data_IF_311086132453
#
_entry.id   IF_311086132453
#
_cell.length_a   1.000
_cell.length_b   1.000
_cell.length_c   1.000
_cell.angle_alpha   90.00
_cell.angle_beta   90.00
_cell.angle_gamma   90.00
#
_symmetry.space_group_name_H-M   'P 1'
#
loop_
_entity.id
_entity.type
_entity.pdbx_description
1 polymer ?
2 non-polymer ?
3 non-polymer ?
4 non-polymer ?
5 water ?
#
# COMPACT_ATOMS: atom_id res chain seq x y z
N UNK A 1 11.70 1.52 -0.78
CA UNK A 1 11.39 0.77 -2.04
C UNK A 1 12.42 -0.33 -2.32
N UNK A 2 12.20 -1.09 -3.40
CA UNK A 2 13.08 -2.21 -3.74
C UNK A 2 13.76 -2.09 -5.08
N UNK A 3 14.75 -2.95 -5.29
CA UNK A 3 15.50 -3.01 -6.55
C UNK A 3 14.75 -4.01 -7.41
N UNK A 4 14.84 -3.85 -8.73
CA UNK A 4 14.16 -4.75 -9.66
C UNK A 4 15.07 -5.08 -10.83
N UNK A 5 16.32 -4.65 -10.73
CA UNK A 5 17.27 -4.91 -11.78
C UNK A 5 18.17 -6.09 -11.42
N UNK A 6 18.13 -6.51 -10.16
CA UNK A 6 18.93 -7.64 -9.69
C UNK A 6 18.98 -8.66 -10.83
N UNK A 7 20.20 -8.97 -11.28
CA UNK A 7 20.38 -9.89 -12.38
C UNK A 7 20.65 -11.32 -11.95
N UNK A 8 19.82 -12.22 -12.47
CA UNK A 8 19.90 -13.63 -12.20
C UNK A 8 21.22 -14.18 -12.74
N UNK A 9 21.70 -15.26 -12.13
CA UNK A 9 22.95 -15.89 -12.55
C UNK A 9 22.84 -16.48 -13.94
N UNK A 10 23.83 -16.22 -14.80
CA UNK A 10 23.78 -16.79 -16.14
C UNK A 10 24.14 -18.26 -16.07
N UNK A 11 23.22 -19.09 -16.55
CA UNK A 11 23.45 -20.52 -16.49
C UNK A 11 23.22 -21.03 -15.08
N UNK A 12 22.18 -20.53 -14.43
CA UNK A 12 21.85 -20.92 -13.07
C UNK A 12 21.24 -22.34 -13.16
N UNK A 13 21.66 -23.23 -12.27
CA UNK A 13 21.15 -24.60 -12.28
C UNK A 13 20.03 -24.83 -11.25
N UNK A 14 18.78 -24.91 -11.72
CA UNK A 14 17.63 -25.16 -10.83
C UNK A 14 17.75 -26.47 -10.06
N UNK A 15 17.90 -27.56 -10.81
CA UNK A 15 18.03 -28.87 -10.22
C UNK A 15 18.94 -28.91 -8.99
N UNK A 16 20.05 -28.19 -9.03
CA UNK A 16 20.95 -28.17 -7.90
C UNK A 16 20.38 -27.32 -6.78
N UNK A 17 19.90 -26.13 -7.14
CA UNK A 17 19.37 -25.22 -6.13
C UNK A 17 18.11 -25.72 -5.42
N UNK A 18 17.11 -26.09 -6.21
CA UNK A 18 15.85 -26.59 -5.69
C UNK A 18 15.93 -28.08 -5.41
N UNK A 19 16.90 -28.49 -4.62
CA UNK A 19 17.06 -29.92 -4.31
C UNK A 19 16.30 -30.33 -3.05
N UNK A 20 15.64 -29.39 -2.39
CA UNK A 20 14.87 -29.72 -1.21
C UNK A 20 15.70 -29.72 0.05
N UNK A 21 16.91 -29.17 -0.06
CA UNK A 21 17.85 -29.09 1.05
C UNK A 21 17.70 -27.74 1.74
N UNK A 22 18.44 -27.58 2.84
CA UNK A 22 18.40 -26.37 3.65
C UNK A 22 19.53 -25.41 3.33
N UNK A 23 19.20 -24.12 3.22
CA UNK A 23 20.17 -23.07 2.98
C UNK A 23 20.15 -22.23 4.25
N UNK A 24 21.33 -21.88 4.75
CA UNK A 24 21.45 -21.05 5.94
C UNK A 24 21.86 -19.67 5.50
N UNK A 25 21.42 -18.63 6.20
CA UNK A 25 21.82 -17.27 5.85
C UNK A 25 23.02 -17.04 6.73
N UNK A 26 24.18 -16.83 6.15
CA UNK A 26 25.36 -16.62 6.97
C UNK A 26 25.64 -15.13 7.09
N UNK A 27 25.17 -14.37 6.12
CA UNK A 27 25.40 -12.93 6.06
C UNK A 27 24.28 -12.28 5.27
N UNK A 28 23.95 -11.04 5.62
CA UNK A 28 22.91 -10.33 4.88
C UNK A 28 23.16 -8.82 4.87
N UNK A 29 22.43 -8.14 4.00
CA UNK A 29 22.51 -6.70 3.87
C UNK A 29 21.09 -6.20 3.72
N UNK A 30 20.60 -5.54 4.76
CA UNK A 30 19.26 -5.00 4.74
C UNK A 30 19.37 -3.52 4.41
N UNK A 31 18.84 -3.16 3.26
CA UNK A 31 18.92 -1.78 2.83
C UNK A 31 18.02 -0.90 3.66
N UNK A 32 16.93 -1.48 4.17
CA UNK A 32 15.97 -0.72 4.99
C UNK A 32 15.85 -1.24 6.41
N UNK A 33 16.89 -1.03 7.23
CA UNK A 33 16.94 -1.48 8.62
C UNK A 33 15.97 -0.76 9.56
N UNK A 34 15.31 -1.56 10.41
CA UNK A 34 14.36 -1.07 11.39
C UNK A 34 14.97 -0.10 12.41
N UNK A 35 14.10 0.61 13.12
CA UNK A 35 14.51 1.56 14.14
C UNK A 35 14.97 0.77 15.33
N UNK A 36 14.26 -0.32 15.60
CA UNK A 36 14.61 -1.17 16.72
C UNK A 36 15.53 -2.28 16.20
N UNK A 37 16.72 -2.40 16.80
CA UNK A 37 17.65 -3.44 16.37
C UNK A 37 17.22 -4.85 16.81
N UNK A 38 17.47 -5.85 15.95
CA UNK A 38 17.14 -7.25 16.25
C UNK A 38 18.02 -8.26 15.50
N UNK A 39 19.00 -8.84 16.19
CA UNK A 39 19.89 -9.82 15.58
C UNK A 39 19.13 -11.09 15.22
N UNK A 40 18.90 -11.27 13.93
CA UNK A 40 18.13 -12.40 13.46
C UNK A 40 18.86 -13.58 12.89
N UNK A 41 18.11 -14.66 12.81
CA UNK A 41 18.59 -15.89 12.23
C UNK A 41 17.52 -16.32 11.20
N UNK A 42 17.97 -16.88 10.08
CA UNK A 42 17.06 -17.35 9.03
C UNK A 42 17.70 -18.49 8.25
N UNK A 43 16.85 -19.37 7.74
CA UNK A 43 17.24 -20.55 6.95
C UNK A 43 16.05 -20.80 6.04
N UNK A 44 16.27 -21.55 4.96
CA UNK A 44 15.20 -21.85 4.05
C UNK A 44 15.49 -23.15 3.37
N UNK A 45 14.46 -23.81 2.88
CA UNK A 45 14.62 -25.06 2.21
C UNK A 45 13.81 -24.87 0.94
N UNK A 46 14.48 -24.90 -0.20
CA UNK A 46 13.80 -24.73 -1.48
C UNK A 46 13.78 -26.09 -2.17
N UNK A 47 12.63 -26.48 -2.69
CA UNK A 47 12.54 -27.77 -3.32
C UNK A 47 11.31 -27.92 -4.18
N UNK A 48 11.04 -29.16 -4.55
CA UNK A 48 9.93 -29.50 -5.42
C UNK A 48 8.98 -30.49 -4.73
N UNK A 49 7.69 -30.26 -4.87
CA UNK A 49 6.72 -31.16 -4.27
C UNK A 49 5.38 -31.05 -4.95
N UNK A 50 4.81 -32.20 -5.28
CA UNK A 50 3.51 -32.26 -5.92
C UNK A 50 3.54 -31.71 -7.33
N UNK A 51 4.72 -31.33 -7.80
CA UNK A 51 4.82 -30.81 -9.16
C UNK A 51 5.05 -29.32 -9.21
N UNK A 52 5.26 -28.73 -8.04
CA UNK A 52 5.49 -27.31 -7.97
C UNK A 52 6.73 -26.99 -7.21
N UNK A 53 7.25 -25.79 -7.47
CA UNK A 53 8.41 -25.31 -6.77
C UNK A 53 7.84 -24.78 -5.45
N UNK A 54 8.46 -25.20 -4.35
CA UNK A 54 8.04 -24.79 -3.03
C UNK A 54 9.27 -24.26 -2.28
N UNK A 55 9.04 -23.33 -1.35
CA UNK A 55 10.09 -22.76 -0.51
C UNK A 55 9.54 -22.66 0.92
N UNK A 56 10.33 -23.05 1.91
CA UNK A 56 9.88 -22.95 3.28
C UNK A 56 10.90 -22.07 3.97
N UNK A 57 10.40 -21.07 4.69
CA UNK A 57 11.22 -20.09 5.41
C UNK A 57 11.22 -20.29 6.92
N UNK A 58 12.26 -19.80 7.58
CA UNK A 58 12.39 -19.93 9.01
C UNK A 58 13.06 -18.67 9.51
N UNK A 59 12.56 -18.09 10.60
CA UNK A 59 13.16 -16.89 11.17
C UNK A 59 13.20 -17.19 12.64
N UNK A 60 14.29 -16.83 13.29
CA UNK A 60 14.47 -17.06 14.72
C UNK A 60 15.11 -15.83 15.33
N UNK A 61 14.64 -15.45 16.50
CA UNK A 61 15.21 -14.31 17.20
C UNK A 61 15.83 -14.93 18.43
N UNK A 62 17.16 -14.99 18.47
CA UNK A 62 17.78 -15.59 19.65
C UNK A 62 17.34 -14.92 20.97
N UNK A 63 17.42 -13.59 21.00
CA UNK A 63 17.08 -12.80 22.18
C UNK A 63 15.71 -13.12 22.77
N UNK A 64 14.70 -13.24 21.91
CA UNK A 64 13.34 -13.53 22.33
C UNK A 64 12.98 -15.00 22.13
N UNK A 65 13.86 -15.76 21.47
CA UNK A 65 13.63 -17.18 21.20
C UNK A 65 12.41 -17.38 20.32
N UNK A 66 11.84 -16.26 19.88
CA UNK A 66 10.66 -16.25 19.02
C UNK A 66 11.03 -16.89 17.70
N UNK A 67 10.09 -17.67 17.17
CA UNK A 67 10.27 -18.37 15.92
C UNK A 67 9.03 -18.29 15.05
N UNK A 68 9.22 -18.10 13.75
CA UNK A 68 8.09 -18.12 12.84
C UNK A 68 8.47 -18.80 11.53
N UNK A 69 7.51 -19.52 10.97
CA UNK A 69 7.67 -20.27 9.75
C UNK A 69 6.76 -19.72 8.70
N UNK A 70 7.13 -19.99 7.44
CA UNK A 70 6.37 -19.58 6.27
C UNK A 70 6.53 -20.69 5.22
N UNK A 71 5.55 -20.80 4.32
CA UNK A 71 5.60 -21.75 3.22
C UNK A 71 4.96 -21.05 2.00
N UNK A 72 5.68 -21.04 0.86
CA UNK A 72 5.18 -20.44 -0.37
C UNK A 72 5.34 -21.33 -1.57
N UNK A 73 4.45 -21.13 -2.54
CA UNK A 73 4.44 -21.86 -3.80
C UNK A 73 5.13 -20.86 -4.75
N UNK A 74 6.26 -21.26 -5.34
CA UNK A 74 6.97 -20.34 -6.21
C UNK A 74 6.57 -20.31 -7.69
N UNK A 75 6.61 -19.12 -8.26
CA UNK A 75 6.28 -18.90 -9.65
C UNK A 75 7.53 -18.30 -10.27
N UNK A 76 8.01 -18.95 -11.33
CA UNK A 76 9.24 -18.55 -12.03
C UNK A 76 9.03 -17.43 -13.01
N UNK A 77 9.56 -16.25 -12.71
CA UNK A 77 9.42 -15.10 -13.60
C UNK A 77 10.47 -15.15 -14.69
N UNK A 78 11.47 -15.99 -14.48
CA UNK A 78 12.59 -16.17 -15.38
C UNK A 78 13.51 -17.03 -14.53
N UNK A 79 14.31 -17.91 -15.16
CA UNK A 79 15.21 -18.76 -14.38
C UNK A 79 16.08 -17.92 -13.45
N UNK A 80 15.97 -18.18 -12.15
CA UNK A 80 16.75 -17.42 -11.19
C UNK A 80 15.92 -16.30 -10.56
N UNK A 81 14.82 -15.94 -11.20
CA UNK A 81 13.93 -14.89 -10.69
C UNK A 81 12.61 -15.50 -10.28
N UNK A 82 12.25 -15.36 -9.00
CA UNK A 82 11.01 -15.96 -8.51
C UNK A 82 10.10 -15.07 -7.65
N UNK A 83 8.82 -15.46 -7.60
CA UNK A 83 7.80 -14.76 -6.84
C UNK A 83 7.16 -15.75 -5.88
N UNK A 84 7.16 -15.41 -4.60
CA UNK A 84 6.63 -16.29 -3.58
C UNK A 84 5.45 -15.71 -2.84
N UNK A 85 4.32 -16.42 -2.90
CA UNK A 85 3.12 -16.00 -2.19
C UNK A 85 3.05 -16.84 -0.91
N UNK A 86 3.63 -16.29 0.16
CA UNK A 86 3.70 -16.99 1.45
C UNK A 86 2.48 -17.05 2.35
N UNK A 87 2.52 -18.04 3.24
CA UNK A 87 1.48 -18.26 4.22
C UNK A 87 2.21 -18.61 5.52
N UNK A 88 1.97 -17.84 6.58
CA UNK A 88 2.60 -18.09 7.87
C UNK A 88 2.01 -19.37 8.49
N UNK A 89 2.85 -20.26 8.98
CA UNK A 89 2.34 -21.52 9.50
C UNK A 89 2.98 -21.94 10.80
N UNK A 90 2.37 -22.91 11.45
CA UNK A 90 2.93 -23.46 12.68
C UNK A 90 3.98 -24.42 12.14
N UNK A 91 4.88 -24.89 12.98
CA UNK A 91 5.93 -25.78 12.49
C UNK A 91 5.43 -27.12 11.97
N UNK A 92 4.13 -27.34 12.03
CA UNK A 92 3.53 -28.59 11.57
C UNK A 92 2.68 -28.34 10.34
N UNK A 93 2.74 -27.12 9.82
CA UNK A 93 1.96 -26.78 8.66
C UNK A 93 0.60 -26.11 8.90
N UNK A 94 0.18 -25.97 10.16
CA UNK A 94 -1.10 -25.33 10.48
C UNK A 94 -1.02 -23.83 10.12
N UNK A 95 -1.92 -23.37 9.27
CA UNK A 95 -1.90 -21.97 8.84
C UNK A 95 -2.28 -20.94 9.90
N UNK A 96 -1.38 -19.98 10.14
CA UNK A 96 -1.68 -18.91 11.06
C UNK A 96 -2.22 -17.72 10.24
N UNK A 97 -1.63 -17.46 9.08
CA UNK A 97 -2.05 -16.38 8.20
C UNK A 97 -2.07 -16.87 6.75
N UNK A 98 -3.28 -17.02 6.18
CA UNK A 98 -3.45 -17.51 4.82
C UNK A 98 -2.68 -16.69 3.78
N UNK A 99 -2.64 -17.21 2.55
CA UNK A 99 -1.98 -16.50 1.46
C UNK A 99 -2.86 -15.28 1.23
N UNK A 100 -2.25 -14.17 0.83
CA UNK A 100 -3.02 -12.95 0.57
C UNK A 100 -2.40 -12.23 -0.60
N UNK A 101 -3.23 -11.47 -1.31
CA UNK A 101 -2.79 -10.71 -2.47
C UNK A 101 -1.64 -9.77 -2.14
N UNK A 102 -1.83 -8.89 -1.17
CA UNK A 102 -0.77 -7.96 -0.83
C UNK A 102 0.48 -8.59 -0.23
N UNK A 103 0.41 -9.90 0.00
CA UNK A 103 1.52 -10.64 0.60
C UNK A 103 2.33 -11.53 -0.35
N UNK A 104 3.61 -11.19 -0.52
CA UNK A 104 4.51 -11.97 -1.37
C UNK A 104 5.88 -11.36 -1.33
N UNK A 105 6.89 -12.16 -1.68
CA UNK A 105 8.24 -11.65 -1.76
C UNK A 105 8.77 -12.20 -3.06
N UNK A 106 9.75 -11.52 -3.64
CA UNK A 106 10.32 -12.01 -4.87
C UNK A 106 11.82 -12.06 -4.62
N UNK A 107 12.50 -13.00 -5.25
CA UNK A 107 13.93 -13.09 -5.07
C UNK A 107 14.61 -13.49 -6.36
N UNK A 108 15.87 -13.11 -6.43
CA UNK A 108 16.71 -13.41 -7.57
C UNK A 108 17.96 -14.12 -7.09
N UNK A 109 18.26 -15.24 -7.74
CA UNK A 109 19.47 -16.01 -7.40
C UNK A 109 20.56 -15.34 -8.25
N UNK A 110 21.36 -14.50 -7.61
CA UNK A 110 22.42 -13.78 -8.31
C UNK A 110 23.65 -14.62 -8.58
N UNK A 111 23.84 -15.67 -7.78
CA UNK A 111 24.96 -16.57 -7.88
C UNK A 111 24.68 -17.86 -7.11
N UNK A 112 24.97 -19.01 -7.72
CA UNK A 112 24.74 -20.28 -7.02
C UNK A 112 25.79 -21.34 -7.33
N UNK A 113 26.12 -22.10 -6.28
CA UNK A 113 27.09 -23.18 -6.26
C UNK A 113 26.38 -24.42 -5.79
N UNK A 114 27.21 -25.38 -5.40
CA UNK A 114 26.78 -26.64 -4.85
C UNK A 114 26.77 -26.39 -3.34
N UNK A 115 27.51 -25.39 -2.92
CA UNK A 115 27.64 -25.09 -1.51
C UNK A 115 27.32 -23.65 -1.06
N UNK A 116 27.01 -22.77 -2.00
CA UNK A 116 26.78 -21.37 -1.62
C UNK A 116 25.95 -20.60 -2.62
N UNK A 117 25.37 -19.50 -2.16
CA UNK A 117 24.55 -18.68 -3.04
C UNK A 117 24.46 -17.25 -2.55
N UNK A 118 24.02 -16.37 -3.44
CA UNK A 118 23.83 -14.96 -3.14
C UNK A 118 22.47 -14.63 -3.75
N UNK A 119 21.51 -14.24 -2.91
CA UNK A 119 20.20 -13.88 -3.40
C UNK A 119 19.78 -12.44 -3.07
N UNK A 120 18.85 -11.94 -3.84
CA UNK A 120 18.30 -10.65 -3.59
C UNK A 120 16.85 -10.92 -3.31
N UNK A 121 16.33 -10.36 -2.24
CA UNK A 121 14.91 -10.55 -1.93
C UNK A 121 14.21 -9.22 -1.74
N UNK A 122 12.95 -9.19 -2.13
CA UNK A 122 12.14 -8.02 -1.91
C UNK A 122 10.83 -8.49 -1.34
N UNK A 123 10.59 -8.13 -0.08
CA UNK A 123 9.36 -8.49 0.64
C UNK A 123 8.27 -7.41 0.58
N UNK A 124 7.05 -7.83 0.28
CA UNK A 124 5.88 -6.95 0.25
C UNK A 124 4.86 -7.59 1.15
N UNK A 125 4.37 -6.81 2.11
CA UNK A 125 3.35 -7.29 3.00
C UNK A 125 2.32 -6.20 2.93
N UNK A 126 1.11 -6.55 2.51
CA UNK A 126 0.09 -5.53 2.39
C UNK A 126 0.45 -4.56 1.28
N UNK A 127 0.84 -5.12 0.14
CA UNK A 127 1.22 -4.37 -1.07
C UNK A 127 1.95 -3.07 -0.76
N UNK A 128 3.25 -3.20 -0.53
CA UNK A 128 4.06 -2.05 -0.22
C UNK A 128 5.44 -2.60 0.04
N UNK A 129 6.38 -2.14 -0.78
CA UNK A 129 7.75 -2.57 -0.65
C UNK A 129 8.18 -2.39 0.78
N UNK A 130 8.85 -3.40 1.31
CA UNK A 130 9.34 -3.35 2.67
C UNK A 130 10.87 -3.25 2.63
N UNK A 131 11.42 -3.06 1.42
CA UNK A 131 12.86 -2.92 1.26
C UNK A 131 13.71 -4.08 0.73
N UNK A 132 14.88 -3.70 0.22
CA UNK A 132 15.85 -4.63 -0.35
C UNK A 132 16.58 -5.42 0.73
N UNK A 133 16.79 -6.70 0.47
CA UNK A 133 17.58 -7.52 1.38
C UNK A 133 18.44 -8.43 0.51
N UNK A 134 19.74 -8.45 0.80
CA UNK A 134 20.71 -9.26 0.07
C UNK A 134 21.25 -10.32 1.03
N UNK A 135 21.20 -11.59 0.63
CA UNK A 135 21.68 -12.63 1.53
C UNK A 135 22.73 -13.57 0.95
N UNK A 136 23.69 -13.96 1.79
CA UNK A 136 24.70 -14.93 1.39
C UNK A 136 24.21 -16.23 2.05
N UNK A 137 23.93 -17.23 1.22
CA UNK A 137 23.51 -18.54 1.69
C UNK A 137 24.67 -19.53 1.60
N UNK A 138 24.51 -20.62 2.34
CA UNK A 138 25.48 -21.70 2.33
C UNK A 138 24.74 -22.91 2.81
N UNK A 139 25.08 -24.07 2.26
CA UNK A 139 24.44 -25.30 2.67
C UNK A 139 24.97 -25.76 4.04
N UNK A 140 25.99 -25.07 4.52
CA UNK A 140 26.58 -25.37 5.83
C UNK A 140 26.55 -24.08 6.64
N UNK A 141 25.88 -24.11 7.79
CA UNK A 141 25.73 -22.93 8.65
C UNK A 141 27.00 -22.35 9.26
N UNK A 142 28.10 -23.09 9.15
CA UNK A 142 29.35 -22.65 9.74
C UNK A 142 30.38 -22.14 8.76
N UNK A 143 30.14 -22.29 7.48
CA UNK A 143 31.14 -21.82 6.55
C UNK A 143 31.03 -20.33 6.29
N UNK A 144 32.19 -19.68 6.28
CA UNK A 144 32.33 -18.27 5.97
C UNK A 144 32.21 -18.17 4.46
N UNK A 145 31.78 -17.02 3.94
CA UNK A 145 31.63 -16.83 2.50
C UNK A 145 32.91 -17.09 1.70
N UNK A 146 32.82 -17.90 0.64
CA UNK A 146 33.98 -18.21 -0.17
C UNK A 146 34.31 -17.11 -1.16
N UNK A 147 35.45 -17.24 -1.83
CA UNK A 147 35.90 -16.27 -2.83
C UNK A 147 34.91 -16.05 -3.96
N UNK A 148 34.24 -17.12 -4.36
CA UNK A 148 33.28 -17.04 -5.43
C UNK A 148 32.05 -16.21 -5.10
N UNK A 149 31.42 -16.45 -3.96
CA UNK A 149 30.23 -15.67 -3.64
C UNK A 149 30.60 -14.21 -3.41
N UNK A 150 31.74 -13.96 -2.77
CA UNK A 150 32.20 -12.60 -2.52
C UNK A 150 32.52 -11.84 -3.81
N UNK A 151 32.93 -12.58 -4.86
CA UNK A 151 33.21 -11.96 -6.13
C UNK A 151 31.86 -11.52 -6.64
N UNK A 152 30.87 -12.39 -6.47
CA UNK A 152 29.49 -12.12 -6.89
C UNK A 152 28.92 -10.87 -6.20
N UNK A 153 29.26 -10.68 -4.93
CA UNK A 153 28.77 -9.53 -4.18
C UNK A 153 29.35 -8.28 -4.87
N UNK A 154 30.66 -8.31 -5.09
CA UNK A 154 31.38 -7.23 -5.74
C UNK A 154 30.80 -6.95 -7.13
N UNK A 155 30.53 -8.03 -7.84
CA UNK A 155 29.98 -7.92 -9.16
C UNK A 155 28.62 -7.20 -9.16
N UNK A 156 27.94 -7.19 -8.02
CA UNK A 156 26.64 -6.51 -7.93
C UNK A 156 26.74 -5.07 -7.43
N UNK A 157 27.97 -4.59 -7.33
CA UNK A 157 28.25 -3.22 -6.86
C UNK A 157 27.99 -3.00 -5.37
N UNK A 158 28.08 -4.07 -4.59
CA UNK A 158 27.90 -4.05 -3.14
C UNK A 158 29.25 -4.22 -2.45
N UNK A 159 29.25 -4.03 -1.13
CA UNK A 159 30.44 -4.14 -0.28
C UNK A 159 30.12 -5.20 0.76
N UNK A 160 30.91 -6.28 0.79
CA UNK A 160 30.69 -7.37 1.74
C UNK A 160 30.93 -6.94 3.17
N UNK A 161 31.71 -5.87 3.32
CA UNK A 161 31.98 -5.37 4.64
C UNK A 161 30.69 -4.78 5.20
N UNK A 162 29.74 -4.48 4.30
CA UNK A 162 28.45 -3.92 4.73
C UNK A 162 27.50 -5.04 5.12
N UNK A 163 27.87 -6.28 4.82
CA UNK A 163 27.04 -7.42 5.16
C UNK A 163 27.20 -7.74 6.64
N UNK A 164 26.12 -8.17 7.28
CA UNK A 164 26.17 -8.53 8.68
C UNK A 164 26.17 -10.04 8.84
N UNK A 165 27.07 -10.54 9.66
CA UNK A 165 27.18 -11.98 9.85
C UNK A 165 26.32 -12.48 10.99
N UNK A 166 25.59 -13.56 10.73
CA UNK A 166 24.73 -14.17 11.73
C UNK A 166 25.53 -15.22 12.51
N UNK A 167 26.81 -15.38 12.17
CA UNK A 167 27.70 -16.36 12.81
C UNK A 167 27.58 -16.52 14.33
N UNK A 168 28.02 -15.52 15.10
CA UNK A 168 27.89 -15.64 16.56
C UNK A 168 26.64 -14.91 17.03
N UNK A 169 25.52 -15.33 16.48
CA UNK A 169 24.20 -14.80 16.79
C UNK A 169 23.50 -15.75 17.74
N UNK A 170 24.12 -16.91 17.95
CA UNK A 170 23.58 -17.93 18.83
C UNK A 170 22.32 -18.54 18.19
N UNK A 171 22.38 -18.71 16.87
CA UNK A 171 21.25 -19.26 16.13
C UNK A 171 20.96 -20.71 16.44
N UNK A 172 19.73 -21.10 16.14
CA UNK A 172 19.24 -22.46 16.30
C UNK A 172 18.30 -22.64 15.13
N UNK A 173 18.38 -23.79 14.47
CA UNK A 173 17.55 -24.07 13.31
C UNK A 173 16.78 -25.38 13.48
N UNK A 174 15.63 -25.46 12.81
CA UNK A 174 14.76 -26.62 12.86
C UNK A 174 14.62 -27.11 11.42
N UNK A 175 15.67 -27.78 10.96
CA UNK A 175 15.76 -28.32 9.60
C UNK A 175 14.78 -29.40 9.29
N UNK A 176 14.40 -30.16 10.31
CA UNK A 176 13.43 -31.24 10.13
C UNK A 176 12.10 -30.62 9.71
N UNK A 177 11.62 -29.65 10.47
CA UNK A 177 10.38 -28.98 10.15
C UNK A 177 10.55 -28.25 8.83
N UNK A 178 11.69 -27.59 8.62
CA UNK A 178 11.90 -26.85 7.37
C UNK A 178 11.67 -27.73 6.15
N UNK A 179 12.26 -28.91 6.16
CA UNK A 179 12.13 -29.83 5.03
C UNK A 179 10.72 -30.38 4.92
N UNK A 180 10.11 -30.71 6.05
CA UNK A 180 8.75 -31.26 6.01
C UNK A 180 7.70 -30.22 5.60
N UNK A 181 7.94 -28.95 5.86
CA UNK A 181 6.97 -27.91 5.48
C UNK A 181 6.87 -27.81 3.99
N UNK A 182 7.90 -28.29 3.29
CA UNK A 182 7.98 -28.28 1.82
C UNK A 182 6.77 -28.88 1.11
N UNK A 183 6.12 -29.82 1.76
CA UNK A 183 4.96 -30.50 1.19
C UNK A 183 3.65 -29.87 1.63
N UNK A 184 3.72 -28.93 2.58
CA UNK A 184 2.52 -28.29 3.09
C UNK A 184 2.12 -27.04 2.30
N UNK B 1 -4.34 5.69 8.45
CA UNK B 1 -5.62 4.94 8.25
C UNK B 1 -6.87 5.79 8.53
N UNK B 2 -8.02 5.31 8.05
CA UNK B 2 -9.29 6.01 8.20
C UNK B 2 -10.30 5.35 9.12
N UNK B 3 -11.52 5.88 9.07
CA UNK B 3 -12.67 5.39 9.84
C UNK B 3 -13.74 5.07 8.78
N UNK B 4 -14.08 3.79 8.63
CA UNK B 4 -15.05 3.37 7.62
C UNK B 4 -16.49 3.21 8.12
N UNK B 5 -16.73 3.62 9.36
CA UNK B 5 -18.07 3.50 9.93
C UNK B 5 -18.88 4.80 9.95
N UNK B 6 -18.63 5.70 9.00
CA UNK B 6 -19.39 6.93 8.93
C UNK B 6 -20.72 6.45 8.36
N UNK B 7 -21.81 6.81 9.00
CA UNK B 7 -23.14 6.39 8.54
C UNK B 7 -23.71 7.33 7.48
N UNK B 8 -24.27 6.74 6.43
CA UNK B 8 -24.86 7.55 5.37
C UNK B 8 -26.16 8.10 5.97
N UNK B 9 -26.68 9.15 5.36
CA UNK B 9 -27.89 9.77 5.83
C UNK B 9 -29.09 8.87 5.62
N UNK B 10 -29.99 8.84 6.61
CA UNK B 10 -31.22 8.03 6.51
C UNK B 10 -32.25 8.79 5.68
N UNK B 11 -32.72 8.13 4.63
CA UNK B 11 -33.66 8.75 3.72
C UNK B 11 -32.89 9.73 2.85
N UNK B 12 -31.65 9.36 2.54
CA UNK B 12 -30.77 10.19 1.71
C UNK B 12 -31.35 10.30 0.30
N UNK B 13 -31.46 11.52 -0.22
CA UNK B 13 -32.00 11.75 -1.56
C UNK B 13 -30.89 11.96 -2.60
N UNK B 14 -30.58 10.91 -3.36
CA UNK B 14 -29.53 10.99 -4.36
C UNK B 14 -29.86 12.01 -5.46
N UNK B 15 -31.15 12.12 -5.78
CA UNK B 15 -31.64 13.05 -6.81
C UNK B 15 -31.26 14.50 -6.55
N UNK B 16 -31.30 14.92 -5.28
CA UNK B 16 -30.97 16.29 -4.94
C UNK B 16 -29.47 16.49 -4.91
N UNK B 17 -28.77 15.57 -4.27
CA UNK B 17 -27.32 15.63 -4.17
C UNK B 17 -26.61 15.63 -5.53
N UNK B 18 -26.96 14.63 -6.35
CA UNK B 18 -26.36 14.46 -7.67
C UNK B 18 -27.16 15.16 -8.77
N UNK B 19 -27.42 16.45 -8.61
CA UNK B 19 -28.20 17.17 -9.60
C UNK B 19 -27.35 17.91 -10.62
N UNK B 20 -26.03 17.67 -10.57
CA UNK B 20 -25.15 18.32 -11.52
C UNK B 20 -24.75 19.72 -11.11
N UNK B 21 -25.20 20.13 -9.93
CA UNK B 21 -24.91 21.45 -9.42
C UNK B 21 -23.61 21.41 -8.65
N UNK B 22 -23.06 22.59 -8.36
CA UNK B 22 -21.82 22.70 -7.63
C UNK B 22 -22.06 22.72 -6.11
N UNK B 23 -21.10 22.19 -5.36
CA UNK B 23 -21.14 22.16 -3.90
C UNK B 23 -19.83 22.80 -3.51
N UNK B 24 -19.87 23.71 -2.54
CA UNK B 24 -18.66 24.38 -2.07
C UNK B 24 -18.30 23.82 -0.71
N UNK B 25 -17.01 23.71 -0.43
CA UNK B 25 -16.60 23.24 0.88
C UNK B 25 -16.38 24.50 1.70
N UNK B 26 -17.23 24.69 2.69
CA UNK B 26 -17.17 25.87 3.55
C UNK B 26 -16.39 25.62 4.83
N UNK B 27 -16.40 24.39 5.30
CA UNK B 27 -15.73 24.04 6.54
C UNK B 27 -15.28 22.62 6.42
N UNK B 28 -14.22 22.26 7.13
CA UNK B 28 -13.73 20.91 7.07
C UNK B 28 -12.89 20.59 8.28
N UNK B 29 -12.76 19.30 8.51
CA UNK B 29 -11.99 18.79 9.62
C UNK B 29 -11.23 17.57 9.08
N UNK B 30 -9.94 17.77 8.84
CA UNK B 30 -9.07 16.69 8.35
C UNK B 30 -8.29 16.14 9.54
N UNK B 31 -8.61 14.91 9.93
CA UNK B 31 -7.98 14.27 11.07
C UNK B 31 -6.48 14.04 10.97
N UNK B 32 -5.87 14.59 9.92
CA UNK B 32 -4.42 14.51 9.74
C UNK B 32 -3.93 15.66 8.86
N UNK B 33 -3.76 16.86 9.45
CA UNK B 33 -3.29 18.06 8.71
C UNK B 33 -2.13 17.77 7.74
N UNK B 34 -1.40 18.80 7.30
CA UNK B 34 -0.30 18.56 6.36
C UNK B 34 1.08 19.09 6.81
N UNK B 35 2.08 18.91 5.92
CA UNK B 35 3.49 19.36 6.11
C UNK B 35 3.66 20.65 5.32
N UNK B 36 3.22 20.59 4.05
CA UNK B 36 3.25 21.72 3.13
C UNK B 36 1.81 22.29 3.15
N UNK B 37 1.51 23.18 4.14
CA UNK B 37 0.19 23.81 4.33
C UNK B 37 -0.18 24.96 3.38
N UNK B 38 -0.78 24.57 2.26
CA UNK B 38 -1.20 25.52 1.25
C UNK B 38 -2.72 25.73 1.43
N UNK B 39 -3.09 26.80 2.13
CA UNK B 39 -4.49 27.16 2.43
C UNK B 39 -5.47 26.50 1.47
N UNK B 40 -6.57 25.89 1.98
CA UNK B 40 -7.43 25.17 1.12
C UNK B 40 -8.82 25.62 0.72
N UNK B 41 -9.03 25.50 -0.61
CA UNK B 41 -10.27 25.84 -1.28
C UNK B 41 -10.62 24.63 -2.13
N UNK B 42 -11.87 24.19 -2.06
CA UNK B 42 -12.31 23.06 -2.85
C UNK B 42 -13.81 23.16 -3.09
N UNK B 43 -14.24 22.65 -4.25
CA UNK B 43 -15.64 22.64 -4.67
C UNK B 43 -15.74 21.36 -5.48
N UNK B 44 -16.96 20.95 -5.80
CA UNK B 44 -17.17 19.72 -6.56
C UNK B 44 -18.57 19.75 -7.14
N UNK B 45 -18.75 19.06 -8.26
CA UNK B 45 -20.02 19.00 -8.93
C UNK B 45 -20.32 17.52 -9.07
N UNK B 46 -21.51 17.10 -8.66
CA UNK B 46 -21.90 15.72 -8.75
C UNK B 46 -23.15 15.61 -9.62
N UNK B 47 -23.26 14.54 -10.39
CA UNK B 47 -24.41 14.34 -11.26
C UNK B 47 -24.34 12.99 -11.93
N UNK B 48 -25.06 12.82 -13.03
CA UNK B 48 -24.99 11.56 -13.76
C UNK B 48 -24.68 11.88 -15.21
N UNK B 49 -23.78 11.10 -15.80
CA UNK B 49 -23.41 11.26 -17.20
C UNK B 49 -23.35 9.88 -17.80
N UNK B 50 -24.04 9.72 -18.93
CA UNK B 50 -24.10 8.44 -19.64
C UNK B 50 -24.62 7.34 -18.72
N UNK B 51 -25.52 7.72 -17.83
CA UNK B 51 -26.11 6.76 -16.91
C UNK B 51 -25.34 6.45 -15.65
N UNK B 52 -24.12 6.95 -15.55
CA UNK B 52 -23.37 6.68 -14.35
C UNK B 52 -23.29 7.93 -13.48
N UNK B 53 -23.07 7.69 -12.19
CA UNK B 53 -22.91 8.77 -11.22
C UNK B 53 -21.48 9.24 -11.46
N UNK B 54 -21.30 10.55 -11.56
CA UNK B 54 -19.97 11.11 -11.78
C UNK B 54 -19.74 12.27 -10.82
N UNK B 55 -18.47 12.58 -10.59
CA UNK B 55 -18.12 13.68 -9.71
C UNK B 55 -16.86 14.36 -10.21
N UNK B 56 -16.91 15.68 -10.37
CA UNK B 56 -15.75 16.46 -10.82
C UNK B 56 -15.27 17.20 -9.59
N UNK B 57 -13.95 17.24 -9.39
CA UNK B 57 -13.37 17.86 -8.22
C UNK B 57 -12.53 19.04 -8.60
N UNK B 58 -12.39 19.96 -7.66
CA UNK B 58 -11.62 21.16 -7.86
C UNK B 58 -10.91 21.55 -6.55
N UNK B 59 -9.60 21.72 -6.60
CA UNK B 59 -8.84 22.15 -5.43
C UNK B 59 -8.15 23.42 -5.86
N UNK B 60 -8.03 24.34 -4.92
CA UNK B 60 -7.40 25.60 -5.20
C UNK B 60 -6.61 26.01 -3.98
N UNK B 61 -5.52 26.68 -4.25
CA UNK B 61 -4.62 27.17 -3.22
C UNK B 61 -4.68 28.68 -3.27
N UNK B 62 -5.18 29.34 -2.22
CA UNK B 62 -5.20 30.80 -2.35
C UNK B 62 -3.75 31.27 -2.51
N UNK B 63 -2.89 30.68 -1.66
CA UNK B 63 -1.47 31.00 -1.65
C UNK B 63 -0.81 30.74 -2.99
N UNK B 64 -0.23 29.55 -3.12
CA UNK B 64 0.46 29.14 -4.33
C UNK B 64 -0.27 29.49 -5.62
N UNK B 65 -1.60 29.58 -5.56
CA UNK B 65 -2.41 29.92 -6.74
C UNK B 65 -2.68 28.70 -7.63
N UNK B 66 -2.27 27.53 -7.14
CA UNK B 66 -2.44 26.29 -7.87
C UNK B 66 -3.85 25.79 -7.82
N UNK B 67 -4.23 25.02 -8.83
CA UNK B 67 -5.55 24.45 -8.90
C UNK B 67 -5.46 23.17 -9.71
N UNK B 68 -6.12 22.12 -9.24
CA UNK B 68 -6.14 20.87 -10.00
C UNK B 68 -7.53 20.30 -10.04
N UNK B 69 -7.86 19.65 -11.15
CA UNK B 69 -9.14 19.02 -11.38
C UNK B 69 -9.01 17.50 -11.37
N UNK B 70 -10.14 16.84 -11.14
CA UNK B 70 -10.22 15.39 -11.11
C UNK B 70 -11.60 15.08 -11.53
N UNK B 71 -11.76 13.96 -12.23
CA UNK B 71 -13.08 13.49 -12.60
C UNK B 71 -13.14 12.04 -12.09
N UNK B 72 -14.30 11.63 -11.57
CA UNK B 72 -14.48 10.29 -11.05
C UNK B 72 -15.80 9.74 -11.51
N UNK B 73 -15.85 8.43 -11.64
CA UNK B 73 -17.07 7.73 -11.98
C UNK B 73 -17.25 6.98 -10.66
N UNK B 74 -18.43 7.07 -10.05
CA UNK B 74 -18.63 6.42 -8.75
C UNK B 74 -19.46 5.19 -8.75
N UNK B 75 -19.14 4.33 -7.78
CA UNK B 75 -19.85 3.08 -7.55
C UNK B 75 -20.47 3.20 -6.15
N UNK B 76 -21.75 2.89 -6.06
CA UNK B 76 -22.51 2.99 -4.81
C UNK B 76 -22.52 1.72 -3.96
N UNK B 77 -21.74 1.69 -2.89
CA UNK B 77 -21.73 0.50 -2.01
C UNK B 77 -23.16 0.36 -1.46
N UNK B 78 -23.53 1.29 -0.58
CA UNK B 78 -24.86 1.34 0.00
C UNK B 78 -25.33 2.74 -0.40
N UNK B 79 -26.65 3.01 -0.31
CA UNK B 79 -27.01 4.38 -0.69
C UNK B 79 -26.34 5.36 0.28
N UNK B 80 -25.77 6.42 -0.28
CA UNK B 80 -25.10 7.39 0.55
C UNK B 80 -23.65 7.04 0.71
N UNK B 81 -23.28 5.82 0.32
CA UNK B 81 -21.89 5.37 0.39
C UNK B 81 -21.39 5.04 -1.02
N UNK B 82 -20.36 5.77 -1.47
CA UNK B 82 -19.81 5.59 -2.81
C UNK B 82 -18.29 5.46 -2.88
N UNK B 83 -17.81 4.79 -3.94
CA UNK B 83 -16.37 4.66 -4.17
C UNK B 83 -16.02 5.34 -5.50
N UNK B 84 -15.03 6.21 -5.45
CA UNK B 84 -14.63 6.96 -6.63
C UNK B 84 -13.23 6.65 -7.16
N UNK B 85 -13.14 6.14 -8.38
CA UNK B 85 -11.82 5.88 -8.99
C UNK B 85 -11.56 7.11 -9.88
N UNK B 86 -10.80 8.04 -9.32
CA UNK B 86 -10.51 9.30 -9.99
C UNK B 86 -9.38 9.31 -11.00
N UNK B 87 -9.30 10.44 -11.70
CA UNK B 87 -8.29 10.69 -12.71
C UNK B 87 -8.04 12.21 -12.77
N UNK B 88 -6.77 12.60 -12.81
CA UNK B 88 -6.38 14.02 -12.87
C UNK B 88 -6.51 14.53 -14.29
N UNK B 89 -7.21 15.64 -14.44
CA UNK B 89 -7.43 16.20 -15.76
C UNK B 89 -7.14 17.69 -15.76
N UNK B 90 -7.03 18.26 -16.96
CA UNK B 90 -6.79 19.68 -17.16
C UNK B 90 -8.19 20.25 -17.17
N UNK B 91 -8.34 21.54 -16.96
CA UNK B 91 -9.67 22.15 -16.96
C UNK B 91 -10.47 21.83 -18.23
N UNK B 92 -9.78 21.33 -19.25
CA UNK B 92 -10.43 20.97 -20.51
C UNK B 92 -10.72 19.47 -20.58
N UNK B 93 -10.22 18.69 -19.61
CA UNK B 93 -10.48 17.27 -19.63
C UNK B 93 -9.33 16.36 -20.04
N UNK B 94 -8.21 16.93 -20.45
CA UNK B 94 -7.08 16.11 -20.85
C UNK B 94 -6.53 15.35 -19.66
N UNK B 95 -6.36 14.04 -19.81
CA UNK B 95 -5.82 13.20 -18.74
C UNK B 95 -4.33 13.42 -18.46
N UNK B 96 -4.04 13.84 -17.25
CA UNK B 96 -2.67 14.03 -16.83
C UNK B 96 -2.33 12.72 -16.11
N UNK B 97 -3.23 12.24 -15.25
CA UNK B 97 -3.01 10.97 -14.54
C UNK B 97 -4.21 10.07 -14.63
N UNK B 98 -4.12 9.04 -15.44
CA UNK B 98 -5.23 8.13 -15.61
C UNK B 98 -5.59 7.31 -14.37
N UNK B 99 -6.68 6.57 -14.53
CA UNK B 99 -7.21 5.73 -13.47
C UNK B 99 -6.26 4.59 -13.22
N UNK B 100 -5.73 4.54 -12.00
CA UNK B 100 -4.82 3.47 -11.59
C UNK B 100 -5.66 2.79 -10.52
N UNK B 101 -5.38 1.53 -10.19
CA UNK B 101 -6.20 0.85 -9.17
C UNK B 101 -6.01 1.26 -7.69
N UNK B 102 -4.79 1.57 -7.27
CA UNK B 102 -4.58 1.96 -5.88
C UNK B 102 -5.05 3.38 -5.61
N UNK B 103 -5.56 4.03 -6.65
CA UNK B 103 -6.03 5.40 -6.57
C UNK B 103 -7.55 5.44 -6.50
N UNK B 104 -8.07 5.84 -5.36
CA UNK B 104 -9.53 5.95 -5.20
C UNK B 104 -9.88 6.61 -3.87
N UNK B 105 -11.11 7.10 -3.77
CA UNK B 105 -11.56 7.66 -2.51
C UNK B 105 -12.98 7.22 -2.31
N UNK B 106 -13.33 7.06 -1.05
CA UNK B 106 -14.65 6.64 -0.70
C UNK B 106 -15.27 7.78 0.07
N UNK B 107 -16.58 7.92 -0.04
CA UNK B 107 -17.26 8.95 0.71
C UNK B 107 -18.68 8.57 1.10
N UNK B 108 -19.06 9.05 2.28
CA UNK B 108 -20.36 8.83 2.89
C UNK B 108 -21.07 10.18 3.04
N UNK B 109 -22.28 10.28 2.50
CA UNK B 109 -23.07 11.51 2.66
C UNK B 109 -23.80 11.27 3.99
N UNK B 110 -23.28 11.86 5.06
CA UNK B 110 -23.86 11.71 6.39
C UNK B 110 -25.14 12.54 6.51
N UNK B 111 -25.14 13.71 5.89
CA UNK B 111 -26.30 14.57 5.93
C UNK B 111 -26.39 15.41 4.68
N UNK B 112 -27.62 15.70 4.27
CA UNK B 112 -27.82 16.54 3.10
C UNK B 112 -29.23 17.03 2.98
N UNK B 113 -29.35 18.25 2.48
CA UNK B 113 -30.64 18.81 2.21
C UNK B 113 -30.47 19.70 0.99
N UNK B 114 -31.53 20.35 0.55
CA UNK B 114 -31.50 21.19 -0.62
C UNK B 114 -30.38 22.21 -0.75
N UNK B 115 -29.62 22.46 0.32
CA UNK B 115 -28.57 23.47 0.24
C UNK B 115 -27.34 23.29 1.13
N UNK B 116 -27.26 22.19 1.85
CA UNK B 116 -26.13 21.98 2.75
C UNK B 116 -25.95 20.49 2.90
N UNK B 117 -24.73 20.10 3.26
CA UNK B 117 -24.38 18.68 3.40
C UNK B 117 -23.15 18.46 4.26
N UNK B 118 -23.10 17.28 4.87
CA UNK B 118 -21.95 16.88 5.67
C UNK B 118 -21.62 15.50 5.15
N UNK B 119 -20.39 15.36 4.70
CA UNK B 119 -19.93 14.11 4.17
C UNK B 119 -18.60 13.77 4.80
N UNK B 120 -18.18 12.54 4.63
CA UNK B 120 -16.92 12.10 5.16
C UNK B 120 -16.24 11.41 3.99
N UNK B 121 -14.93 11.62 3.82
CA UNK B 121 -14.19 10.98 2.72
C UNK B 121 -12.85 10.46 3.15
N UNK B 122 -12.43 9.35 2.55
CA UNK B 122 -11.12 8.80 2.83
C UNK B 122 -10.41 8.71 1.46
N UNK B 123 -9.19 9.25 1.38
CA UNK B 123 -8.43 9.25 0.13
C UNK B 123 -7.32 8.22 0.08
N UNK B 124 -7.38 7.36 -0.94
CA UNK B 124 -6.37 6.31 -1.15
C UNK B 124 -5.52 6.56 -2.40
N UNK B 125 -4.34 7.02 -2.22
CA UNK B 125 -3.38 7.19 -3.31
C UNK B 125 -2.17 6.28 -3.09
N UNK B 126 -2.09 5.26 -3.92
CA UNK B 126 -1.01 4.27 -3.82
C UNK B 126 -1.40 3.24 -2.77
N UNK B 127 -2.71 3.11 -2.62
CA UNK B 127 -3.33 2.17 -1.67
C UNK B 127 -3.33 2.74 -0.27
N UNK B 128 -2.32 3.52 0.01
CA UNK B 128 -2.12 4.08 1.34
C UNK B 128 -3.12 5.20 1.57
N UNK B 129 -3.49 5.32 2.83
CA UNK B 129 -4.48 6.31 3.30
C UNK B 129 -3.85 7.70 3.36
N UNK B 130 -4.52 8.64 2.70
CA UNK B 130 -4.05 10.00 2.73
C UNK B 130 -4.82 10.71 3.84
N UNK B 131 -5.56 9.93 4.62
CA UNK B 131 -6.28 10.51 5.74
C UNK B 131 -7.78 10.83 5.68
N UNK B 132 -8.33 10.78 6.88
CA UNK B 132 -9.73 11.05 7.19
C UNK B 132 -10.05 12.52 7.00
N UNK B 133 -11.22 12.77 6.44
CA UNK B 133 -11.65 14.15 6.24
C UNK B 133 -13.16 14.26 6.22
N UNK B 134 -13.65 15.22 7.01
CA UNK B 134 -15.09 15.50 7.12
C UNK B 134 -15.27 16.89 6.52
N UNK B 135 -16.26 17.05 5.66
CA UNK B 135 -16.49 18.37 5.04
C UNK B 135 -17.93 18.84 5.09
N UNK B 136 -18.09 20.14 5.37
CA UNK B 136 -19.40 20.78 5.36
C UNK B 136 -19.50 21.46 3.98
N UNK B 137 -20.54 21.11 3.23
CA UNK B 137 -20.80 21.66 1.91
C UNK B 137 -22.05 22.55 1.90
N UNK B 138 -22.06 23.49 0.96
CA UNK B 138 -23.19 24.39 0.78
C UNK B 138 -23.30 24.77 -0.70
N UNK B 139 -24.52 24.95 -1.17
CA UNK B 139 -24.76 25.34 -2.54
C UNK B 139 -24.29 26.78 -2.75
N UNK B 140 -24.16 27.53 -1.66
CA UNK B 140 -23.71 28.92 -1.75
C UNK B 140 -22.42 29.03 -1.01
N UNK B 141 -21.44 29.60 -1.69
CA UNK B 141 -20.09 29.76 -1.16
C UNK B 141 -20.01 30.65 0.08
N UNK B 142 -20.92 31.61 0.21
CA UNK B 142 -20.85 32.51 1.36
C UNK B 142 -21.84 32.26 2.51
N UNK B 143 -22.46 31.10 2.53
CA UNK B 143 -23.39 30.81 3.59
C UNK B 143 -22.69 30.10 4.76
N UNK B 144 -22.85 30.64 5.98
CA UNK B 144 -22.31 30.02 7.18
C UNK B 144 -23.13 28.75 7.46
N UNK B 145 -22.55 27.78 8.18
CA UNK B 145 -23.22 26.50 8.44
C UNK B 145 -24.53 26.62 9.24
N UNK B 146 -25.59 25.98 8.75
CA UNK B 146 -26.87 26.05 9.43
C UNK B 146 -27.01 25.18 10.67
N UNK B 147 -28.15 25.30 11.36
CA UNK B 147 -28.40 24.52 12.59
C UNK B 147 -28.53 23.05 12.28
N UNK B 148 -29.02 22.73 11.08
CA UNK B 148 -29.19 21.35 10.66
C UNK B 148 -27.89 20.59 10.47
N UNK B 149 -26.98 21.08 9.63
CA UNK B 149 -25.69 20.38 9.43
C UNK B 149 -24.90 20.32 10.74
N UNK B 150 -25.03 21.37 11.55
CA UNK B 150 -24.34 21.41 12.83
C UNK B 150 -24.92 20.39 13.78
N UNK B 151 -26.21 20.10 13.65
CA UNK B 151 -26.81 19.09 14.49
C UNK B 151 -26.23 17.76 14.02
N UNK B 152 -26.01 17.67 12.71
CA UNK B 152 -25.46 16.49 12.08
C UNK B 152 -24.00 16.29 12.50
N UNK B 153 -23.24 17.37 12.63
CA UNK B 153 -21.86 17.24 13.05
C UNK B 153 -21.88 16.65 14.45
N UNK B 154 -22.80 17.17 15.28
CA UNK B 154 -23.00 16.73 16.66
C UNK B 154 -23.40 15.27 16.74
N UNK B 155 -24.36 14.88 15.93
CA UNK B 155 -24.79 13.50 15.96
C UNK B 155 -23.69 12.54 15.50
N UNK B 156 -22.57 13.06 15.01
CA UNK B 156 -21.43 12.24 14.53
C UNK B 156 -20.32 12.22 15.57
N UNK B 157 -20.66 12.70 16.77
CA UNK B 157 -19.73 12.75 17.89
C UNK B 157 -18.55 13.65 17.59
N UNK B 158 -18.72 14.54 16.61
CA UNK B 158 -17.67 15.50 16.24
C UNK B 158 -17.96 16.83 16.94
N UNK B 159 -17.03 17.77 16.81
CA UNK B 159 -17.14 19.10 17.40
C UNK B 159 -17.01 20.12 16.27
N UNK B 160 -18.02 20.96 16.10
CA UNK B 160 -17.98 21.95 15.03
C UNK B 160 -16.87 22.95 15.22
N UNK B 161 -16.51 23.22 16.46
CA UNK B 161 -15.44 24.15 16.79
C UNK B 161 -14.12 23.64 16.26
N UNK B 162 -14.07 22.34 16.01
CA UNK B 162 -12.89 21.71 15.50
C UNK B 162 -12.82 21.91 13.99
N UNK B 163 -13.92 22.37 13.38
CA UNK B 163 -13.92 22.58 11.94
C UNK B 163 -13.30 23.91 11.52
N UNK B 164 -12.44 23.85 10.49
CA UNK B 164 -11.78 25.02 9.91
C UNK B 164 -12.68 25.56 8.82
N UNK B 165 -12.79 26.87 8.72
CA UNK B 165 -13.62 27.47 7.68
C UNK B 165 -12.80 27.93 6.48
N UNK B 166 -13.41 27.89 5.29
CA UNK B 166 -12.70 28.31 4.09
C UNK B 166 -13.25 29.66 3.63
N UNK B 167 -14.18 30.22 4.40
CA UNK B 167 -14.82 31.50 4.08
C UNK B 167 -13.84 32.67 3.85
N UNK B 168 -12.80 32.65 4.70
CA UNK B 168 -11.88 33.76 4.41
C UNK B 168 -11.05 33.44 3.16
N UNK B 169 -9.85 32.90 3.40
CA UNK B 169 -8.94 32.59 2.28
C UNK B 169 -9.20 33.64 1.23
N UNK B 170 -8.89 33.29 0.02
CA UNK B 170 -9.22 34.15 -1.11
C UNK B 170 -9.65 33.23 -2.26
N UNK B 171 -10.53 32.27 -1.91
CA UNK B 171 -10.97 31.23 -2.82
C UNK B 171 -11.56 31.76 -4.09
N UNK B 172 -11.12 31.17 -5.19
CA UNK B 172 -11.60 31.49 -6.52
C UNK B 172 -12.11 30.13 -6.97
N UNK B 173 -13.22 30.12 -7.68
CA UNK B 173 -13.80 28.87 -8.16
C UNK B 173 -14.08 28.92 -9.63
N UNK B 174 -13.82 27.83 -10.34
CA UNK B 174 -14.07 27.77 -11.76
C UNK B 174 -15.19 26.77 -11.97
N UNK B 175 -16.41 27.24 -11.77
CA UNK B 175 -17.59 26.42 -11.87
C UNK B 175 -17.97 26.00 -13.27
N UNK B 176 -17.66 26.84 -14.23
CA UNK B 176 -18.01 26.51 -15.60
C UNK B 176 -17.25 25.24 -16.02
N UNK B 177 -15.98 25.12 -15.59
CA UNK B 177 -15.18 23.93 -15.95
C UNK B 177 -15.64 22.73 -15.15
N UNK B 178 -15.93 22.98 -13.88
CA UNK B 178 -16.38 21.93 -12.97
C UNK B 178 -17.62 21.21 -13.45
N UNK B 179 -18.51 21.94 -14.10
CA UNK B 179 -19.72 21.31 -14.57
C UNK B 179 -19.52 20.64 -15.91
N UNK B 180 -18.73 21.28 -16.76
CA UNK B 180 -18.48 20.72 -18.08
C UNK B 180 -17.67 19.42 -17.98
N UNK B 181 -16.79 19.34 -16.97
CA UNK B 181 -15.94 18.16 -16.76
C UNK B 181 -16.79 16.96 -16.37
N UNK B 182 -18.06 17.20 -16.05
CA UNK B 182 -18.96 16.12 -15.65
C UNK B 182 -19.22 15.13 -16.78
N UNK B 183 -18.91 15.55 -18.00
CA UNK B 183 -19.11 14.73 -19.19
C UNK B 183 -17.92 13.83 -19.54
N UNK B 184 -16.73 14.40 -19.43
CA UNK B 184 -15.49 13.71 -19.74
C UNK B 184 -15.02 12.82 -18.60
X LIG C 1 9.70 -11.26 7.88
X LIG C 1 11.25 -13.56 3.88
X LIG C 1 15.79 -13.10 5.54
X LIG C 1 14.27 -10.22 9.18
X LIG C 1 9.74 -12.00 6.69
X LIG C 1 8.55 -12.54 6.01
X LIG C 1 9.04 -13.12 4.86
X LIG C 1 10.45 -12.95 4.83
X LIG C 1 8.19 -13.89 3.88
X LIG C 1 7.05 -12.50 6.47
X LIG C 1 6.57 -13.60 7.42
X LIG C 1 5.07 -13.52 7.72
X LIG C 1 4.64 -12.49 8.28
X LIG C 1 4.33 -14.48 7.38
X LIG C 1 12.60 -13.65 4.00
X LIG C 1 13.41 -14.38 3.08
X LIG C 1 14.68 -14.26 3.56
X LIG C 1 14.66 -13.45 4.76
X LIG C 1 12.98 -15.03 1.78
X LIG C 1 15.84 -14.67 2.88
X LIG C 1 16.55 -15.78 3.21
X LIG C 1 15.76 -12.35 6.69
X LIG C 1 16.95 -11.93 7.42
X LIG C 1 16.56 -11.05 8.39
X LIG C 1 15.10 -10.91 8.27
X LIG C 1 18.38 -12.43 7.19
X LIG C 1 17.39 -10.41 9.28
X LIG C 1 17.66 -9.08 8.93
X LIG C 1 12.89 -10.30 9.18
X LIG C 1 11.98 -9.60 10.12
X LIG C 1 10.70 -9.93 9.72
X LIG C 1 10.79 -10.79 8.58
X LIG C 1 12.35 -8.60 11.22
X LIG C 1 9.41 -9.34 10.18
X LIG C 1 9.34 -7.94 9.59
X LIG C 1 8.02 -7.66 8.89
X LIG C 1 7.96 -6.69 8.09
X LIG C 1 7.04 -8.41 9.15
X LIG C 1 10.92 -12.30 5.98
X LIG C 1 13.34 -13.07 5.03
X LIG C 1 14.61 -11.75 7.21
X LIG C 1 12.14 -11.02 8.23
X LIG C 1 12.76 -11.99 6.58
X LIG D 1 12.87 -10.27 5.45
X LIG D 1 13.40 -9.15 5.99
X LIG E 1 33.00 -22.89 -3.30
X LIG F 1 32.61 -23.69 -4.47
X LIG F 1 34.43 -22.53 -3.38
X LIG F 1 32.74 -23.68 -2.07
X LIG F 1 32.21 -21.64 -3.26
X LIG G 1 -5.70 15.67 -2.85
X LIG G 1 -10.38 14.44 -2.96
X LIG G 1 -11.36 18.23 -0.08
X LIG G 1 -6.63 18.98 0.63
X LIG G 1 -6.92 15.14 -3.26
X LIG G 1 -7.06 14.07 -4.26
X LIG G 1 -8.38 13.70 -4.29
X LIG G 1 -9.02 14.50 -3.24
X LIG G 1 -9.07 12.83 -5.35
X LIG G 1 -5.96 13.53 -5.15
X LIG G 1 -6.14 14.30 -6.44
X LIG G 1 -5.18 13.88 -7.52
X LIG G 1 -5.63 13.70 -8.68
X LIG G 1 -3.99 13.72 -7.20
X LIG G 1 -11.08 15.37 -2.19
X LIG G 1 -12.56 15.41 -2.08
X LIG G 1 -12.79 16.52 -1.33
X LIG G 1 -11.52 17.11 -0.89
X LIG G 1 -13.60 14.40 -2.64
X LIG G 1 -14.04 17.15 -1.31
X LIG G 1 -14.81 17.13 -0.17
X LIG G 1 -10.16 18.74 0.37
X LIG G 1 -10.04 19.81 1.40
X LIG G 1 -8.72 19.99 1.67
X LIG G 1 -8.00 19.01 0.78
X LIG G 1 -11.15 20.62 2.04
X LIG G 1 -8.23 21.01 2.49
X LIG G 1 -7.31 20.90 3.50
X LIG G 1 -6.01 18.20 -0.32
X LIG G 1 -4.57 18.15 -0.48
X LIG G 1 -4.33 17.25 -1.46
X LIG G 1 -5.59 16.67 -1.89
X LIG G 1 -3.51 18.95 0.24
X LIG G 1 -3.00 17.08 -2.11
X LIG G 1 -2.23 15.83 -1.73
X LIG G 1 -1.15 15.51 -2.75
X LIG G 1 -1.45 14.70 -3.67
X LIG G 1 -0.03 16.08 -2.64
X LIG G 1 -8.14 15.44 -2.67
X LIG G 1 -10.45 16.43 -1.48
X LIG G 1 -8.91 18.24 0.00
X LIG G 1 -6.64 17.29 -1.20
X LIG G 1 -8.52 16.91 -1.40
X LIG H 1 -8.39 15.57 0.11
X LIG H 1 -7.92 15.33 1.32
X LIG I 1 -30.89 24.77 5.73
X LIG J 1 -31.35 25.03 7.11
X LIG J 1 -32.05 24.69 4.82
X LIG J 1 -30.13 23.51 5.70
X LIG J 1 -30.03 25.89 5.31
#
# INVERSE_FOLDING_TARGET
KCTKNALAQTGFNKDKYFNGDVWYVTDYLDLEPDDVPKRYCAALAAGTASGKLKEALYHYDPKTQDTFYDVSELQEESPGKYTANFKKVEKNGNVKVDVTSGNYYTFTVMYADDSSALIHTCLHKGNKDLGDLYAVLNRNKDTNAGDKVKGAVTAASLKFSDFISTKDNKCEYDNVSLKSLLTK
KCTKNALAQTGFNKDKYFNGDVWYVTDYLDLEPDDVPKRYCAALAAGTASGKLKEALYHYDPKTQDTFYDVSELQEESPGKYTANFKKVEKNGNVKVDVTSGNYYTFTVMYADDSSALIHTCLHKGNKDLGDLYAVLNRNKDTNAGDKVKGAVTAASLKFSDFISTKDNKCEYDNVSLKSLLTK
HEM CHA CHB CHC CHD C1A C2A C3A C4A CMA CAA CBA CGA O1A O2A C1B C2B C3B C4B CMB CAB CBB C1C C2C C3C C4C CMC CAC CBC C1D C2D C3D C4D CMD CAD CBD CGD O1D O2D NA NB NC ND FE
NO N O
PO4 P
PO4 O1 O2 O3 O4
HEM CHA CHB CHC CHD C1A C2A C3A C4A CMA CAA CBA CGA O1A O2A C1B C2B C3B C4B CMB CAB CBB C1C C2C C3C C4C CMC CAC CBC C1D C2D C3D C4D CMD CAD CBD CGD O1D O2D NA NB NC ND FE
NO N O
PO4 P
PO4 O1 O2 O3 O4
#
